data_IF_795217251082
#
_entry.id   IF_795217251082
#
_cell.length_a   1.000
_cell.length_b   1.000
_cell.length_c   1.000
_cell.angle_alpha   90.00
_cell.angle_beta   90.00
_cell.angle_gamma   90.00
#
_symmetry.space_group_name_H-M   'P 1'
#
loop_
_entity.id
_entity.type
_entity.pdbx_description
1 polymer ?
#
# COMPACT_ATOMS: atom_id res chain seq x y z
N UNK A 1 -8.64 -4.05 3.85
CA UNK A 1 -7.72 -4.31 2.42
C UNK A 1 -6.71 -4.91 2.95
N UNK A 2 -6.27 -4.72 3.66
CA UNK A 2 -4.46 -4.56 3.33
C UNK A 2 -4.33 -6.21 4.24
N UNK A 3 -5.10 -6.74 4.91
CA UNK A 3 -4.48 -8.20 4.99
C UNK A 3 -5.53 -9.20 3.93
N UNK A 4 -6.41 -8.89 2.96
CA UNK A 4 -6.75 -9.43 1.93
C UNK A 4 -5.54 -9.51 1.13
N UNK A 5 -4.78 -8.14 0.89
CA UNK A 5 -3.93 -8.26 -0.83
C UNK A 5 -2.94 -9.10 -0.23
N UNK A 6 -2.71 -9.39 1.23
CA UNK A 6 -1.21 -9.81 1.58
C UNK A 6 -1.23 -11.62 1.59
N UNK A 7 -2.91 -12.16 1.78
CA UNK A 7 -3.06 -13.18 1.46
C UNK A 7 -3.08 -13.52 -0.02
N UNK A 8 -3.62 -12.96 -0.86
CA UNK A 8 -3.52 -13.13 -2.38
C UNK A 8 -2.31 -12.65 -2.94
N UNK A 9 -1.34 -11.99 -2.23
CA UNK A 9 0.46 -11.95 -2.81
C UNK A 9 1.14 -13.43 -2.41
N UNK A 10 0.93 -14.12 -0.98
CA UNK A 10 1.66 -15.40 -0.78
C UNK A 10 0.50 -16.55 -1.47
N UNK A 11 -0.87 -16.47 -1.91
CA UNK A 11 -1.21 -17.65 -2.71
C UNK A 11 -0.98 -17.79 -3.73
N UNK A 12 -0.54 -16.42 -4.86
CA UNK A 12 0.32 -16.29 -6.11
C UNK A 12 1.68 -17.54 -6.68
N UNK A 13 2.25 -17.73 -5.93
CA UNK A 13 3.64 -18.76 -5.98
C UNK A 13 3.07 -19.67 -5.86
N UNK A 14 1.82 -20.08 -4.75
CA UNK A 14 1.25 -21.62 -4.43
C UNK A 14 0.42 -21.96 -5.76
N UNK A 15 -0.76 -20.81 -6.28
CA UNK A 15 -1.67 -21.56 -7.32
C UNK A 15 -1.09 -21.12 -8.71
N UNK A 16 0.34 -20.56 -9.08
CA UNK A 16 1.24 -20.36 -10.56
C UNK A 16 1.73 -22.07 -10.75
N UNK A 17 1.51 -22.83 -9.86
CA UNK A 17 2.16 -24.15 -9.85
C UNK A 17 1.24 -24.95 -10.35
N UNK A 18 -0.09 -24.48 -10.20
CA UNK A 18 -1.75 -25.22 -10.41
C UNK A 18 -2.41 -25.48 -11.86
N UNK A 19 -2.81 -23.68 -11.88
CA UNK A 19 -3.09 -23.12 -12.78
C UNK A 19 -3.33 -21.66 -13.01
N UNK A 20 -2.36 -21.05 -14.30
CA UNK A 20 -2.27 -19.67 -14.47
C UNK A 20 -3.58 -18.83 -14.37
N UNK A 21 -4.94 -18.96 -14.74
CA UNK A 21 -5.91 -18.82 -15.00
C UNK A 21 -6.06 -18.30 -13.64
N UNK A 22 -6.22 -19.01 -12.61
CA UNK A 22 -6.85 -18.92 -11.25
C UNK A 22 -6.15 -17.62 -10.64
N UNK A 23 -4.79 -17.58 -10.80
CA UNK A 23 -4.12 -16.81 -10.00
C UNK A 23 -4.07 -15.65 -10.63
N UNK A 24 -4.29 -15.11 -11.79
CA UNK A 24 -4.83 -13.78 -12.90
C UNK A 24 -6.32 -13.50 -11.87
N UNK A 25 -7.35 -14.34 -11.85
CA UNK A 25 -8.24 -13.96 -11.24
C UNK A 25 -8.44 -13.10 -9.53
N UNK A 26 -7.32 -14.29 -9.16
CA UNK A 26 -7.04 -14.26 -7.39
C UNK A 26 -6.06 -12.08 -7.11
N UNK A 27 -4.82 -12.29 -8.32
CA UNK A 27 -4.27 -11.13 -8.56
C UNK A 27 -5.23 -9.80 -8.59
N UNK A 28 -6.25 -9.81 -9.52
CA UNK A 28 -7.15 -9.09 -10.35
C UNK A 28 -7.98 -8.51 -9.17
N UNK A 29 -8.64 -9.32 -8.53
CA UNK A 29 -9.14 -9.13 -7.24
C UNK A 29 -8.96 -8.41 -6.46
N UNK A 30 -7.23 -8.82 -5.71
CA UNK A 30 -7.06 -7.98 -4.59
C UNK A 30 -6.45 -6.78 -5.55
N UNK A 31 -6.01 -6.62 -6.43
CA UNK A 31 -6.23 -4.66 -7.11
C UNK A 31 -6.89 -4.33 -7.21
N UNK A 32 -8.37 -4.90 -7.30
CA UNK A 32 -9.84 -4.26 -7.10
C UNK A 32 -9.91 -3.56 -5.69
N UNK A 33 -9.89 -4.42 -4.51
CA UNK A 33 -10.09 -4.52 -3.40
C UNK A 33 -9.10 -3.05 -3.32
N UNK A 34 -7.91 -3.29 -3.43
CA UNK A 34 -7.22 -2.15 -3.67
C UNK A 34 -7.17 -0.85 -4.17
N UNK A 35 -7.56 -0.09 -5.00
CA UNK A 35 -8.19 0.46 -5.38
C UNK A 35 -9.31 1.15 -5.10
N UNK A 36 -10.41 0.69 -4.74
CA UNK A 36 -11.78 0.76 -4.00
C UNK A 36 -11.49 1.10 -2.65
N UNK A 37 -10.28 0.54 -2.06
CA UNK A 37 -10.20 1.53 -0.43
C UNK A 37 -9.46 2.76 -0.98
N UNK A 38 -8.60 2.98 -1.74
CA UNK A 38 -7.96 4.31 -2.35
C UNK A 38 -9.07 5.18 -2.42
N UNK A 39 -10.09 4.76 -3.34
CA UNK A 39 -10.95 5.92 -3.83
C UNK A 39 -12.02 6.29 -2.56
N UNK A 40 -11.97 5.43 -1.20
CA UNK A 40 -12.69 5.40 -0.16
C UNK A 40 -11.98 6.63 0.71
N UNK A 41 -10.60 6.69 0.92
CA UNK A 41 -9.85 7.42 1.40
C UNK A 41 -9.68 8.20 0.56
N UNK A 42 -9.49 9.07 -0.80
CA UNK A 42 -9.35 9.98 -1.55
C UNK A 42 -10.77 10.83 -1.09
N UNK A 43 -11.66 10.54 -0.70
CA UNK A 43 -12.97 10.95 -0.53
C UNK A 43 -12.98 11.52 0.61
N UNK A 44 -12.59 11.09 2.11
CA UNK A 44 -12.31 11.01 3.50
C UNK A 44 -11.67 11.72 4.18
N UNK A 45 -10.18 11.94 3.54
CA UNK A 45 -9.17 12.29 3.72
C UNK A 45 -9.79 14.12 3.65
N UNK A 46 -10.52 14.60 2.44
CA UNK A 46 -11.04 16.34 2.16
C UNK A 46 -12.20 16.22 3.61
N UNK A 47 -12.60 15.02 4.35
CA UNK A 47 -13.52 16.17 4.54
C UNK A 47 -13.18 15.87 6.60
N UNK A 48 -11.90 15.42 6.73
CA UNK A 48 -11.16 15.60 8.04
C UNK A 48 -10.50 16.72 8.20
N UNK A 49 -9.95 16.88 7.27
CA UNK A 49 -8.19 17.90 6.69
C UNK A 49 -8.45 18.96 5.61
N UNK A 50 -7.79 20.02 6.33
CA UNK A 50 -7.71 21.41 5.51
C UNK A 50 -7.09 21.07 4.00
N UNK A 51 -7.34 21.79 3.13
CA UNK A 51 -6.53 21.62 1.81
C UNK A 51 -5.10 21.54 1.89
N UNK A 52 -4.24 22.07 2.74
CA UNK A 52 -3.37 22.93 2.79
C UNK A 52 -1.65 21.71 2.81
N UNK A 53 -2.11 20.38 3.47
CA UNK A 53 -1.76 19.75 3.59
C UNK A 53 -1.51 18.45 3.00
N UNK A 54 -2.88 18.09 2.60
CA UNK A 54 -3.11 16.64 1.79
C UNK A 54 -2.52 16.66 0.53
N UNK A 55 -2.77 17.75 -0.40
CA UNK A 55 -1.33 18.12 -1.98
C UNK A 55 -0.42 17.53 -1.78
N UNK A 56 0.24 18.11 -0.86
CA UNK A 56 1.61 18.11 -0.47
C UNK A 56 2.32 16.78 0.13
N UNK A 57 1.68 16.00 0.97
CA UNK A 57 1.61 15.19 1.52
C UNK A 57 1.50 13.61 0.15
N UNK A 58 0.42 13.58 -0.23
CA UNK A 58 0.37 12.91 -1.76
C UNK A 58 1.27 12.95 -2.44
N UNK A 59 1.85 13.95 -2.94
CA UNK A 59 2.59 14.31 -3.51
C UNK A 59 4.27 13.83 -3.38
N UNK A 60 4.33 13.64 -2.07
CA UNK A 60 5.22 13.44 -1.46
C UNK A 60 5.51 11.87 -1.41
N UNK A 61 4.04 11.20 -1.37
CA UNK A 61 3.95 9.31 -1.07
C UNK A 61 4.21 9.03 -2.75
N UNK A 62 3.68 9.92 -3.95
CA UNK A 62 4.09 9.16 -5.30
C UNK A 62 5.05 9.02 -5.45
N UNK A 63 6.06 10.32 -5.53
CA UNK A 63 7.18 10.58 -5.36
C UNK A 63 7.96 9.92 -5.32
N UNK A 64 8.02 9.04 -3.92
CA UNK A 64 8.61 7.91 -3.23
C UNK A 64 8.11 6.50 -3.87
N UNK A 65 6.33 6.05 -4.43
CA UNK A 65 6.06 5.53 -5.11
C UNK A 65 6.67 4.86 -6.58
N UNK A 66 7.25 6.17 -7.29
CA UNK A 66 7.52 6.72 -8.73
C UNK A 66 8.87 5.81 -8.60
N UNK A 67 9.80 6.54 -7.44
CA UNK A 67 11.04 5.59 -6.90
C UNK A 67 11.27 4.73 -7.27
N UNK A 68 10.61 3.62 -6.72
CA UNK A 68 10.25 2.60 -6.13
C UNK A 68 9.79 1.14 -7.40
N UNK A 69 9.29 2.35 -8.43
CA UNK A 69 8.83 1.68 -9.44
C UNK A 69 9.91 1.88 -11.03
N UNK A 70 10.82 2.94 -10.90
CA UNK A 70 11.71 3.00 -11.61
C UNK A 70 13.15 2.22 -11.16
N UNK A 71 13.52 1.49 -9.73
CA UNK A 71 14.21 0.90 -9.40
C UNK A 71 13.68 -1.07 -9.40
N UNK A 72 12.63 -1.09 -10.07
CA UNK A 72 12.00 -2.40 -9.79
C UNK A 72 12.91 -3.20 -11.14
N UNK A 73 12.52 -2.48 -12.08
CA UNK A 73 12.99 -3.03 -13.66
C UNK A 73 14.58 -2.95 -13.66
N UNK A 74 15.14 -1.67 -13.23
CA UNK A 74 16.46 -1.58 -13.32
C UNK A 74 17.51 -3.20 -11.91
N UNK A 75 16.64 -3.35 -11.11
CA UNK A 75 17.34 -4.71 -10.10
C UNK A 75 16.67 -5.84 -10.99
N UNK A 76 15.74 -6.12 -11.63
CA UNK A 76 14.95 -7.24 -12.92
C UNK A 76 16.05 -7.58 -13.86
N UNK A 77 16.48 -6.69 -14.52
CA UNK A 77 17.43 -6.63 -15.55
C UNK A 77 19.16 -7.22 -15.21
N UNK A 78 19.30 -6.50 -14.06
CA UNK A 78 20.41 -6.66 -12.92
C UNK A 78 20.89 -7.74 -12.68
N UNK A 79 19.86 -9.06 -12.03
CA UNK A 79 19.96 -10.26 -11.57
C UNK A 79 19.72 -11.33 -12.64
N UNK A 80 20.75 -11.87 -12.44
CA UNK A 80 20.38 -13.38 -13.31
C UNK A 80 19.10 -14.15 -12.82
N UNK A 81 18.42 -15.11 -13.42
CA UNK A 81 16.88 -15.57 -13.52
C UNK A 81 17.05 -16.58 -12.82
N UNK A 82 18.19 -17.44 -11.85
CA UNK A 82 17.95 -17.83 -10.20
C UNK A 82 17.74 -17.08 -9.07
N UNK A 83 17.78 -15.57 -9.26
CA UNK A 83 17.76 -14.97 -8.04
C UNK A 83 16.40 -14.13 -8.08
N UNK A 84 15.32 -14.20 -9.19
CA UNK A 84 14.12 -13.56 -9.12
C UNK A 84 13.15 -13.77 -7.93
N UNK A 85 12.98 -15.25 -8.01
CA UNK A 85 12.09 -15.76 -6.35
C UNK A 85 12.77 -14.91 -5.12
N UNK A 86 14.15 -14.63 -4.91
CA UNK A 86 14.48 -13.79 -4.11
C UNK A 86 13.77 -12.52 -3.81
N UNK A 87 14.49 -12.00 -4.83
CA UNK A 87 13.48 -10.39 -5.05
C UNK A 87 12.01 -10.33 -4.77
N UNK A 88 11.31 -11.50 -5.47
CA UNK A 88 10.03 -11.18 -4.98
C UNK A 88 9.67 -11.39 -3.49
N UNK A 89 10.70 -12.46 -2.53
CA UNK A 89 10.30 -12.51 -1.23
C UNK A 89 10.78 -11.63 -0.57
N UNK A 90 11.75 -10.74 -1.10
CA UNK A 90 12.21 -9.99 -0.46
C UNK A 90 11.45 -8.83 -0.31
N UNK A 91 11.07 -8.48 -1.45
CA UNK A 91 9.87 -7.31 -1.96
C UNK A 91 8.58 -7.53 -1.02
N UNK A 92 8.14 -8.91 -0.80
CA UNK A 92 6.49 -9.24 0.03
C UNK A 92 7.28 -9.18 1.86
N UNK A 93 8.38 -9.37 1.86
CA UNK A 93 8.79 -9.15 3.31
C UNK A 93 8.83 -7.61 4.00
N UNK A 94 9.36 -6.95 2.84
CA UNK A 94 9.00 -5.33 2.81
C UNK A 94 7.82 -4.69 2.94
N UNK A 95 7.45 -5.70 2.34
CA UNK A 95 5.62 -5.17 2.32
C UNK A 95 4.84 -5.29 3.80
N UNK A 96 5.29 -6.49 4.30
CA UNK A 96 5.08 -7.57 5.40
C UNK A 96 5.53 -6.41 6.69
N UNK A 97 6.45 -5.57 6.32
CA UNK A 97 7.32 -4.65 7.63
C UNK A 97 6.47 -3.41 7.47
N UNK A 98 6.09 -2.74 6.31
CA UNK A 98 5.34 -1.97 6.00
C UNK A 98 3.88 -2.32 6.58
N UNK A 99 3.39 -3.18 6.58
CA UNK A 99 2.16 -3.49 7.21
C UNK A 99 2.26 -3.49 8.44
N UNK A 100 3.45 -4.54 9.02
CA UNK A 100 3.38 -4.38 10.39
C UNK A 100 3.47 -2.95 11.13
N UNK A 101 4.39 -2.15 10.54
CA UNK A 101 4.60 -0.87 11.38
C UNK A 101 3.46 -0.01 11.07
N UNK A 102 2.59 -0.06 10.26
CA UNK A 102 0.95 0.58 10.08
C UNK A 102 0.36 0.17 11.28
N UNK A 103 0.37 -1.06 11.55
CA UNK A 103 -0.32 -2.17 12.91
C UNK A 103 0.03 -1.31 14.17
N UNK A 104 1.72 -1.49 13.93
CA UNK A 104 2.22 -0.74 15.32
C UNK A 104 2.28 0.27 15.81
N UNK A 105 2.05 1.44 14.56
CA UNK A 105 1.39 2.42 14.54
C UNK A 105 0.04 2.60 14.91
N UNK A 106 -0.61 2.66 16.27
CA UNK A 106 -2.15 2.62 16.72
C UNK A 106 -2.52 3.47 15.73
N UNK A 107 -3.41 2.64 15.02
CA UNK A 107 -4.50 3.65 13.90
C UNK A 107 -4.28 4.52 14.27
N UNK A 108 -3.88 5.87 13.94
CA UNK A 108 -3.93 7.44 14.67
C UNK A 108 -5.34 8.29 14.45
N UNK A 109 -6.46 7.33 14.72
CA UNK A 109 -7.81 7.78 14.47
C UNK A 109 -8.30 7.81 15.71
N UNK A 110 -7.89 8.26 16.84
CA UNK A 110 -8.81 8.86 18.10
C UNK A 110 -7.95 10.16 18.90
N UNK A 111 -7.36 10.93 18.47
CA UNK A 111 -7.77 12.33 18.59
C UNK A 111 -9.09 13.02 17.45
N UNK A 112 -10.31 12.85 18.18
CA UNK A 112 -10.81 13.81 18.19
C UNK A 112 -10.81 15.50 17.51
N UNK A 113 -11.29 15.42 16.40
CA UNK A 113 -11.13 17.16 16.20
C UNK A 113 -12.52 17.51 17.08
N UNK A 114 -12.09 17.57 18.81
CA UNK A 114 -12.82 18.50 19.44
C UNK A 114 -11.62 19.34 19.81
N UNK A 115 -11.17 19.83 19.43
CA UNK A 115 -9.60 20.86 19.81
C UNK A 115 -9.69 21.77 18.95
N UNK A 116 -10.81 22.07 17.90
CA UNK A 116 -10.30 23.25 17.31
C UNK A 116 -11.45 24.55 18.03
N UNK A 117 -12.16 24.18 18.68
CA UNK A 117 -13.45 24.92 19.23
C UNK A 117 -12.67 25.64 20.16
N UNK A 118 -11.71 26.05 20.83
CA UNK A 118 -11.14 26.38 21.93
C UNK A 118 -9.73 27.62 22.03
N UNK A 119 -9.25 27.13 20.81
CA UNK A 119 -8.23 28.36 20.72
C UNK A 119 -8.75 29.88 19.76
N UNK A 120 -9.82 30.09 19.42
CA UNK A 120 -10.47 31.42 18.56
C UNK A 120 -10.83 32.06 20.25
N UNK A 121 -11.39 31.83 21.59
CA UNK A 121 -11.17 32.99 22.55
C UNK A 121 -10.05 32.88 23.23
N UNK A 122 -9.29 33.66 22.71
CA UNK A 122 -8.46 34.94 23.66
C UNK A 122 -7.78 36.61 22.92
#
# INVERSE_FOLDING_TARGET
>A
VTSVTIICVILIPIISNHSPIATVFIAQFGKFAISGSIAVSWIFVPELFPTAIRSGANGFFIAFSRIGAIVAPIIDTSISDEYLPYTFYASAGLALIVVLLTLLLPETKYTSMDDEEDYGKN
#
